data_IF_967745174977
#
_entry.id   IF_967745174977
#
_cell.length_a   1.000
_cell.length_b   1.000
_cell.length_c   1.000
_cell.angle_alpha   90.00
_cell.angle_beta   90.00
_cell.angle_gamma   90.00
#
_symmetry.space_group_name_H-M   'P 1'
#
loop_
_entity.id
_entity.type
_entity.pdbx_description
1 polymer ?
#
# COMPACT_ATOMS: atom_id res chain seq x y z
N UNK A 1 -19.81 21.22 -8.52
CA UNK A 1 -18.78 20.76 -9.73
C UNK A 1 -20.28 19.43 -10.41
N UNK A 2 -19.65 19.73 -11.53
CA UNK A 2 -20.64 18.26 -12.40
C UNK A 2 -20.26 17.16 -12.39
N UNK A 3 -21.01 16.29 -12.16
CA UNK A 3 -20.78 14.77 -11.16
C UNK A 3 -19.51 14.29 -12.12
N UNK A 4 -20.14 14.85 -13.48
CA UNK A 4 -18.89 14.00 -14.45
C UNK A 4 -17.34 14.03 -14.23
N UNK A 5 -17.27 15.44 -13.66
CA UNK A 5 -15.94 16.05 -13.49
C UNK A 5 -15.19 15.43 -12.76
N UNK A 6 -16.00 15.22 -11.25
CA UNK A 6 -15.38 14.61 -10.47
C UNK A 6 -15.47 13.10 -10.55
N UNK A 7 -15.93 12.04 -11.15
CA UNK A 7 -15.72 10.82 -12.22
C UNK A 7 -14.67 10.75 -12.90
N UNK A 8 -14.50 11.79 -13.66
CA UNK A 8 -13.35 11.52 -14.61
C UNK A 8 -12.14 11.98 -13.76
N UNK A 9 -11.90 12.83 -12.62
CA UNK A 9 -10.85 12.97 -11.85
C UNK A 9 -10.25 11.28 -11.22
N UNK A 10 -11.45 11.06 -10.14
CA UNK A 10 -11.06 10.43 -9.41
C UNK A 10 -10.34 8.65 -10.54
N UNK A 11 -11.54 8.56 -11.63
CA UNK A 11 -10.90 7.36 -12.74
C UNK A 11 -9.71 7.87 -13.25
N UNK A 12 -9.17 8.75 -13.21
CA UNK A 12 -7.88 9.56 -13.73
C UNK A 12 -6.60 9.30 -12.90
N UNK A 13 -6.94 9.19 -11.48
CA UNK A 13 -5.98 9.03 -10.57
C UNK A 13 -5.47 7.79 -9.87
N UNK A 14 -6.84 6.80 -10.47
CA UNK A 14 -7.07 5.34 -10.18
C UNK A 14 -5.95 4.75 -11.33
N UNK A 15 -6.20 5.23 -12.74
CA UNK A 15 -5.32 5.07 -13.68
C UNK A 15 -4.31 5.46 -13.69
N UNK A 16 -3.32 6.17 -12.92
CA UNK A 16 -2.26 6.99 -13.03
C UNK A 16 -1.63 6.36 -11.87
N UNK A 17 -2.54 6.12 -11.22
CA UNK A 17 -1.59 5.34 -9.58
C UNK A 17 -1.16 4.19 -10.16
N UNK A 18 -2.19 3.54 -10.69
CA UNK A 18 -1.74 1.96 -11.36
C UNK A 18 -0.54 2.04 -11.86
N UNK A 19 -0.64 2.39 -13.27
CA UNK A 19 0.05 2.94 -14.50
C UNK A 19 1.61 2.97 -13.65
N UNK A 20 1.51 3.87 -13.23
CA UNK A 20 2.78 4.47 -11.98
C UNK A 20 3.64 3.42 -11.44
N UNK A 21 2.41 2.66 -10.97
CA UNK A 21 3.20 1.21 -10.17
C UNK A 21 4.28 0.35 -11.12
N UNK A 22 4.18 0.09 -12.34
CA UNK A 22 4.65 -0.40 -12.96
C UNK A 22 6.22 0.04 -13.83
N UNK A 23 6.11 1.53 -13.86
CA UNK A 23 6.89 2.42 -14.53
C UNK A 23 8.11 2.83 -13.76
N UNK A 24 9.40 2.18 -13.93
CA UNK A 24 10.78 2.51 -13.44
C UNK A 24 10.79 4.31 -13.91
N UNK A 25 12.06 4.22 -12.86
CA UNK A 25 12.51 5.76 -13.27
C UNK A 25 12.82 6.31 -14.85
N UNK A 26 13.53 5.13 -15.18
CA UNK A 26 13.09 5.77 -17.12
C UNK A 26 12.20 5.83 -17.60
N UNK A 27 11.27 5.40 -17.30
CA UNK A 27 9.77 5.36 -17.62
C UNK A 27 9.21 4.52 -18.12
N UNK A 28 9.80 3.13 -18.14
CA UNK A 28 9.48 1.80 -19.29
C UNK A 28 8.82 1.07 -18.29
N UNK A 29 8.60 -0.32 -18.71
CA UNK A 29 7.22 -0.33 -17.61
C UNK A 29 5.89 -0.90 -18.14
N UNK A 30 5.85 -2.39 -18.86
CA UNK A 30 4.61 -2.77 -19.33
C UNK A 30 3.22 -2.81 -18.12
N UNK A 31 2.25 -2.23 -18.64
CA UNK A 31 0.96 -2.83 -17.48
C UNK A 31 0.77 -4.53 -17.71
N UNK A 32 0.75 -5.34 -17.03
CA UNK A 32 0.21 -6.83 -17.06
C UNK A 32 -1.36 -6.24 -17.87
N UNK A 33 -1.55 -7.44 -18.12
CA UNK A 33 -2.69 -7.60 -19.04
C UNK A 33 -3.91 -7.89 -18.55
N UNK A 34 -3.92 -8.16 -16.85
CA UNK A 34 -4.79 -8.30 -15.63
C UNK A 34 -5.10 -7.41 -14.71
N UNK A 35 -4.46 -5.91 -14.98
CA UNK A 35 -4.69 -4.85 -14.33
C UNK A 35 -4.25 -4.48 -13.12
N UNK A 36 -3.68 -5.81 -11.88
CA UNK A 36 -3.33 -6.11 -10.96
C UNK A 36 -1.94 -6.65 -10.46
N UNK A 37 -1.32 -5.85 -10.27
CA UNK A 37 -0.13 -6.27 -9.58
C UNK A 37 0.15 -7.95 -8.87
N UNK A 38 1.29 -8.53 -8.91
CA UNK A 38 1.13 -10.14 -8.30
C UNK A 38 0.89 -10.05 -6.87
N UNK A 39 1.32 -9.05 -6.29
CA UNK A 39 1.39 -7.96 -4.58
C UNK A 39 -0.50 -7.85 -4.46
N UNK A 40 -0.79 -7.50 -5.56
CA UNK A 40 -2.71 -6.99 -5.12
C UNK A 40 -3.47 -8.12 -5.54
N UNK A 41 -2.84 -9.83 -6.31
CA UNK A 41 -3.41 -10.86 -6.68
C UNK A 41 -3.40 -11.74 -5.25
N UNK A 42 -2.00 -11.53 -4.67
CA UNK A 42 -1.97 -12.08 -3.26
C UNK A 42 -1.90 -11.59 -2.41
N UNK A 43 -2.81 -10.25 -2.08
CA UNK A 43 -3.79 -9.44 -1.30
C UNK A 43 -5.27 -9.63 -1.57
N UNK A 44 -5.42 -9.84 -2.58
CA UNK A 44 -6.85 -10.56 -2.87
C UNK A 44 -6.85 -11.74 -2.09
N UNK A 45 -5.96 -13.13 -2.49
CA UNK A 45 -5.79 -14.17 -1.82
C UNK A 45 -5.68 -14.11 -0.28
N UNK A 46 -5.53 -13.11 0.17
CA UNK A 46 -5.25 -12.51 2.00
C UNK A 46 -6.47 -12.49 2.25
N UNK A 47 -6.94 -11.33 1.49
CA UNK A 47 -8.17 -10.75 1.93
C UNK A 47 -9.55 -11.89 1.60
N UNK A 48 -10.02 -12.69 1.14
CA UNK A 48 -10.44 -13.89 1.09
C UNK A 48 -10.43 -14.80 2.29
N UNK A 49 -9.15 -15.26 2.50
CA UNK A 49 -8.73 -16.30 3.52
C UNK A 49 -9.21 -15.27 4.93
N UNK A 50 -8.76 -14.02 5.39
CA UNK A 50 -9.28 -13.47 6.45
C UNK A 50 -10.53 -13.43 6.99
N UNK A 51 -11.12 -13.29 5.49
CA UNK A 51 -12.93 -13.30 6.23
C UNK A 51 -13.44 -14.45 5.88
N UNK A 52 -12.70 -15.57 5.65
CA UNK A 52 -13.19 -16.96 5.92
C UNK A 52 -12.63 -17.22 7.38
N UNK A 53 -11.48 -17.40 7.54
CA UNK A 53 -10.86 -17.14 9.21
C UNK A 53 -11.88 -16.45 10.58
N UNK A 54 -12.33 -15.32 9.86
CA UNK A 54 -12.38 -14.35 11.02
C UNK A 54 -14.22 -14.17 10.64
N UNK A 55 -15.19 -14.77 10.52
CA UNK A 55 -16.58 -14.51 10.11
C UNK A 55 -17.55 -13.75 10.92
N UNK A 56 -16.88 -13.04 12.04
CA UNK A 56 -17.78 -12.34 12.88
C UNK A 56 -17.17 -10.87 11.98
N UNK A 57 -15.85 -10.46 11.07
CA UNK A 57 -15.02 -9.47 10.82
C UNK A 57 -14.18 -8.58 11.50
N UNK A 58 -13.72 -7.60 11.47
CA UNK A 58 -13.35 -6.73 12.36
C UNK A 58 -13.97 -6.33 13.67
N UNK A 59 -13.30 -6.14 15.01
CA UNK A 59 -14.12 -5.99 16.28
C UNK A 59 -14.03 -4.48 16.19
N UNK A 60 -15.30 -3.51 16.65
CA UNK A 60 -15.32 -2.19 16.65
C UNK A 60 -13.77 -1.52 17.51
N UNK A 61 -12.79 -2.06 17.93
CA UNK A 61 -11.90 -1.79 18.74
C UNK A 61 -10.80 -1.33 17.69
N UNK A 62 -10.98 -2.44 17.22
CA UNK A 62 -9.80 -2.52 15.63
C UNK A 62 -10.14 -2.07 14.50
N UNK A 63 -11.65 -1.85 14.65
CA UNK A 63 -11.96 -0.48 13.30
C UNK A 63 -11.22 0.86 13.83
N UNK A 64 -11.74 1.23 14.90
CA UNK A 64 -11.25 2.48 15.71
C UNK A 64 -9.86 2.69 15.54
N UNK A 65 -8.97 1.50 15.96
CA UNK A 65 -6.83 1.51 15.49
C UNK A 65 -7.37 1.98 13.74
N UNK A 66 -7.63 0.85 12.94
CA UNK A 66 -7.20 1.67 11.88
C UNK A 66 -7.64 2.44 11.01
N UNK A 67 -9.07 3.22 11.68
CA UNK A 67 -9.43 4.69 11.02
C UNK A 67 -8.56 5.56 11.70
N UNK A 68 -8.06 5.53 13.37
CA UNK A 68 -6.78 6.46 13.53
C UNK A 68 -5.85 6.37 12.80
N UNK A 69 -5.28 5.20 12.66
CA UNK A 69 -3.76 4.85 11.68
C UNK A 69 -4.07 5.33 9.97
N UNK A 70 -5.01 4.82 9.37
CA UNK A 70 -5.44 5.88 8.45
C UNK A 70 -5.46 7.09 8.04
N UNK A 71 -5.96 7.58 8.81
CA UNK A 71 -6.47 9.37 9.12
C UNK A 71 -4.75 9.82 9.44
N UNK A 72 -3.95 9.63 10.18
CA UNK A 72 -2.63 9.92 10.60
C UNK A 72 -2.11 9.54 9.56
N UNK A 73 -1.75 8.60 8.65
CA UNK A 73 -1.50 8.44 7.39
C UNK A 73 -1.51 8.73 5.96
N UNK A 74 -3.09 9.44 5.67
CA UNK A 74 -3.35 10.29 4.66
C UNK A 74 -2.42 11.64 5.22
N UNK A 75 -2.92 12.47 6.71
CA UNK A 75 -2.39 13.77 6.91
C UNK A 75 -0.65 13.55 6.32
N UNK A 76 -0.51 12.69 6.94
CA UNK A 76 1.50 12.49 6.57
C UNK A 76 1.57 12.41 5.20
N UNK A 77 0.94 11.72 4.56
CA UNK A 77 0.88 11.55 2.85
C UNK A 77 0.54 13.08 1.91
N UNK A 78 -0.25 13.45 2.44
CA UNK A 78 -0.96 15.05 2.28
C UNK A 78 0.44 15.90 2.25
N UNK A 79 0.93 15.94 3.21
CA UNK A 79 2.41 16.77 4.18
C UNK A 79 3.40 16.39 2.87
N UNK A 80 3.66 15.02 2.84
CA UNK A 80 4.84 14.71 1.86
C UNK A 80 4.64 15.52 0.42
N UNK A 81 3.14 15.57 0.02
CA UNK A 81 2.98 15.66 -1.48
C UNK A 81 3.65 17.59 -1.64
N UNK A 82 2.47 18.14 -0.38
CA UNK A 82 3.23 19.70 -0.45
C UNK A 82 4.56 19.64 -0.43
N UNK A 83 5.52 18.93 0.61
CA UNK A 83 7.24 19.11 0.47
C UNK A 83 7.51 18.84 -1.02
N UNK A 84 6.96 17.87 -1.44
CA UNK A 84 7.68 17.04 -2.75
C UNK A 84 7.44 18.16 -4.13
N UNK A 85 6.10 18.74 -3.93
CA UNK A 85 5.67 19.89 -4.77
C UNK A 85 6.62 21.16 -4.86
N UNK A 86 6.71 21.59 -3.11
CA UNK A 86 7.36 22.97 -3.04
C UNK A 86 8.94 22.34 -3.90
N UNK A 87 9.45 21.63 -3.61
CA UNK A 87 11.16 20.77 -4.19
C UNK A 87 10.40 20.82 -6.24
N UNK A 88 9.56 20.18 -6.42
CA UNK A 88 9.52 20.38 -7.96
C UNK A 88 9.45 21.53 -8.31
N UNK A 89 8.66 22.65 -7.77
CA UNK A 89 8.58 24.01 -8.19
C UNK A 89 10.00 25.02 -8.18
N UNK A 90 10.77 24.63 -7.32
CA UNK A 90 11.90 25.34 -6.96
C UNK A 90 13.29 24.28 -7.90
N UNK A 91 13.04 22.77 -8.68
CA UNK A 91 13.43 22.81 -9.57
C UNK A 91 13.52 23.23 -10.92
N UNK A 92 15.13 23.25 -11.26
CA UNK A 92 14.63 23.88 -12.50
C UNK A 92 15.28 22.49 -13.91
N UNK A 93 14.40 22.30 -14.90
CA UNK A 93 14.09 21.18 -15.26
C UNK A 93 15.05 21.62 -17.06
N UNK A 94 15.61 22.62 -16.85
CA UNK A 94 16.90 23.05 -18.40
C UNK A 94 17.89 22.83 -18.17
N UNK A 95 18.38 21.81 -18.37
CA UNK A 95 20.28 21.58 -18.76
C UNK A 95 20.74 21.79 -19.95
N UNK A 96 22.03 21.66 -19.56
CA UNK A 96 22.71 21.79 -20.81
C UNK A 96 24.17 20.04 -20.62
N UNK A 97 24.07 19.68 -21.66
CA UNK A 97 24.74 18.38 -21.47
C UNK A 97 23.67 17.31 -21.58
N UNK A 98 24.05 15.84 -21.90
CA UNK A 98 23.39 14.36 -21.94
C UNK A 98 22.93 14.11 -20.25
N UNK A 99 24.04 13.89 -19.94
CA UNK A 99 23.85 13.51 -18.71
C UNK A 99 23.11 14.18 -17.38
N UNK A 100 22.75 15.80 -17.93
CA UNK A 100 22.21 16.84 -17.02
C UNK A 100 21.05 16.37 -17.56
N UNK A 101 20.58 16.36 -18.67
CA UNK A 101 19.23 15.83 -19.28
C UNK A 101 18.38 14.70 -18.79
N UNK A 102 19.41 13.10 -18.94
CA UNK A 102 18.99 12.19 -18.16
C UNK A 102 18.48 12.21 -17.14
N UNK A 103 19.43 13.13 -15.91
CA UNK A 103 18.86 13.14 -14.83
C UNK A 103 17.66 14.13 -14.30
N UNK A 104 17.66 15.13 -14.68
CA UNK A 104 16.28 16.10 -15.23
C UNK A 104 15.28 15.03 -15.33
N UNK A 105 15.48 14.30 -16.95
CA UNK A 105 14.25 13.49 -17.01
C UNK A 105 13.86 12.81 -15.73
N UNK A 106 14.66 11.69 -15.02
CA UNK A 106 14.53 10.90 -13.93
C UNK A 106 13.73 11.65 -12.82
N UNK A 107 14.34 13.03 -12.34
CA UNK A 107 13.52 13.92 -11.15
C UNK A 107 12.39 13.68 -12.03
N UNK A 108 12.00 14.07 -13.49
CA UNK A 108 10.46 14.83 -13.54
C UNK A 108 9.90 12.75 -13.04
N UNK A 109 10.37 11.87 -14.06
CA UNK A 109 9.51 10.60 -13.29
C UNK A 109 9.45 10.46 -11.97
N UNK A 110 10.07 10.87 -11.29
CA UNK A 110 10.07 10.66 -9.71
C UNK A 110 9.31 11.09 -9.50
N UNK A 111 9.11 13.01 -9.52
CA UNK A 111 8.10 13.75 -8.92
C UNK A 111 6.79 12.99 -9.64
N UNK A 112 6.67 12.51 -10.51
CA UNK A 112 5.32 12.27 -11.01
C UNK A 112 4.80 10.94 -10.35
N UNK A 113 5.53 10.31 -10.62
CA UNK A 113 5.48 8.61 -10.15
C UNK A 113 4.66 8.79 -8.59
N UNK A 114 5.94 9.49 -7.65
CA UNK A 114 5.30 9.67 -6.13
C UNK A 114 4.39 10.19 -6.29
N UNK A 115 3.88 11.34 -6.60
CA UNK A 115 2.51 12.24 -6.92
C UNK A 115 1.61 11.01 -7.39
N UNK A 116 1.82 10.39 -7.97
CA UNK A 116 0.55 9.84 -8.81
C UNK A 116 0.26 8.65 -7.60
N UNK A 117 1.32 7.55 -7.05
CA UNK A 117 1.48 6.36 -6.23
C UNK A 117 0.71 7.27 -4.53
N UNK A 118 1.10 8.26 -3.95
CA UNK A 118 0.72 8.90 -3.00
C UNK A 118 -0.67 9.34 -3.18
N UNK A 119 -0.81 10.08 -4.19
CA UNK A 119 -2.71 10.77 -4.09
C UNK A 119 -3.14 9.23 -4.19
N UNK A 120 -3.01 8.13 -5.19
CA UNK A 120 -3.87 7.06 -4.84
C UNK A 120 -3.70 6.52 -3.66
N UNK A 121 -2.77 6.20 -3.01
CA UNK A 121 -2.42 5.58 -1.58
C UNK A 121 -3.46 6.96 -0.58
N UNK A 122 -4.03 8.12 -0.87
CA UNK A 122 -4.91 8.53 0.14
C UNK A 122 -6.48 8.51 -0.66
N UNK A 123 -6.41 8.10 -1.89
CA UNK A 123 -7.67 7.79 -2.41
C UNK A 123 -8.22 6.45 -1.98
N UNK A 124 -7.44 5.50 -1.41
CA UNK A 124 -7.87 4.15 -1.63
C UNK A 124 -7.67 4.38 0.27
N UNK A 125 -7.53 5.05 1.07
CA UNK A 125 -7.33 5.27 2.50
C UNK A 125 -8.92 5.76 3.20
N UNK A 126 -8.96 6.94 2.27
CA UNK A 126 -10.11 8.03 2.35
C UNK A 126 -11.26 6.31 1.96
N UNK A 127 -11.10 5.80 0.95
CA UNK A 127 -12.82 4.99 0.64
C UNK A 127 -12.32 4.08 1.82
N UNK A 128 -11.18 3.57 2.79
CA UNK A 128 -11.92 2.64 3.35
C UNK A 128 -12.40 3.36 4.58
N UNK A 129 -11.77 4.17 4.63
CA UNK A 129 -12.74 5.21 6.35
C UNK A 129 -14.13 5.10 5.85
N UNK A 130 -14.32 5.51 4.72
CA UNK A 130 -15.80 5.58 4.63
C UNK A 130 -16.37 4.71 4.68
N UNK A 131 -15.77 3.16 4.22
CA UNK A 131 -16.67 2.03 4.35
C UNK A 131 -16.63 1.49 5.84
N UNK A 132 -15.15 2.06 6.53
CA UNK A 132 -14.95 1.41 7.93
C UNK A 132 -16.17 2.35 9.46
N UNK A 133 -16.15 3.72 8.44
CA UNK A 133 -17.33 4.54 9.32
C UNK A 133 -19.05 3.71 9.24
N UNK A 134 -19.12 3.61 7.64
CA UNK A 134 -20.54 2.77 7.15
C UNK A 134 -20.66 2.00 7.91
N UNK A 135 -19.86 0.74 8.09
CA UNK A 135 -19.47 -0.67 8.96
C UNK A 135 -20.25 -0.44 10.52
N UNK A 136 -19.74 1.05 11.23
CA UNK A 136 -19.80 1.21 12.47
C UNK A 136 -21.39 1.93 12.14
N UNK A 137 -21.99 2.71 11.47
CA UNK A 137 -23.27 3.23 11.37
C UNK A 137 -24.34 2.03 11.26
N UNK A 138 -24.06 0.80 10.55
CA UNK A 138 -25.03 0.26 10.34
C UNK A 138 -25.02 -1.19 11.29
N UNK A 139 -23.87 -1.34 12.17
CA UNK A 139 -23.82 -1.67 13.45
C UNK A 139 -24.21 -2.93 14.19
N UNK A 140 -24.56 -4.00 12.77
CA UNK A 140 -24.88 -5.32 13.91
C UNK A 140 -24.12 -6.04 13.16
N UNK A 141 -22.73 -6.84 14.24
CA UNK A 141 -21.79 -7.46 14.62
C UNK A 141 -22.77 -8.58 14.08
N UNK A 142 -22.94 -9.09 12.32
CA UNK A 142 -23.18 -10.20 11.77
C UNK A 142 -22.55 -11.10 11.88
N UNK A 143 -22.63 -12.64 12.59
CA UNK A 143 -21.52 -13.46 12.47
C UNK A 143 -22.18 -14.06 11.48
N UNK A 144 -21.48 -14.72 10.12
CA UNK A 144 -22.07 -15.55 9.62
C UNK A 144 -21.80 -17.01 9.45
N UNK A 145 -20.91 -17.15 10.74
CA UNK A 145 -20.81 -18.24 10.99
C UNK A 145 -22.35 -19.07 11.47
N UNK A 146 -22.84 -18.55 12.12
CA UNK A 146 -23.99 -18.67 12.47
C UNK A 146 -25.32 -19.32 11.39
N UNK A 147 -24.77 -19.08 9.97
CA UNK A 147 -25.52 -19.60 8.75
C UNK A 147 -25.38 -20.54 8.31
N UNK A 148 -25.84 -21.90 7.87
CA UNK A 148 -25.98 -22.89 7.19
C UNK A 148 -26.44 -23.14 5.98
N UNK A 149 -25.77 -23.75 4.81
CA UNK A 149 -26.48 -24.06 3.91
C UNK A 149 -27.98 -24.71 4.27
N UNK A 150 -29.11 -24.49 3.27
CA UNK A 150 -30.50 -24.66 3.38
C UNK A 150 -30.45 -26.09 2.44
N UNK A 151 -31.07 -27.01 2.55
CA UNK A 151 -31.29 -27.56 1.29
C UNK A 151 -32.03 -27.38 0.62
N UNK A 152 -32.24 -27.88 -0.46
CA UNK A 152 -32.63 -26.76 -1.95
C UNK A 152 -34.11 -27.40 -1.93
N UNK A 153 -34.81 -28.50 -0.97
CA UNK A 153 -36.32 -28.49 -1.27
C UNK A 153 -36.96 -27.68 0.13
N UNK A 154 -36.34 -26.70 0.72
CA UNK A 154 -36.67 -25.82 1.97
C UNK A 154 -36.35 -24.70 1.54
N UNK A 155 -36.05 -24.18 0.20
CA UNK A 155 -35.55 -22.90 -0.22
C UNK A 155 -36.87 -21.94 -0.26
N UNK A 156 -37.03 -20.80 0.72
CA UNK A 156 -38.08 -19.57 0.74
C UNK A 156 -37.27 -19.05 0.09
N UNK A 157 -38.32 -17.90 -0.25
CA UNK A 157 -37.94 -16.73 -0.78
C UNK A 157 -37.01 -15.55 0.11
N UNK A 158 -37.51 -15.74 1.65
CA UNK A 158 -36.83 -15.20 2.84
C UNK A 158 -35.53 -15.56 3.01
N UNK A 159 -35.07 -16.81 2.64
CA UNK A 159 -33.78 -17.30 2.55
C UNK A 159 -32.83 -17.24 1.61
N UNK A 160 -33.61 -16.84 0.38
CA UNK A 160 -32.68 -16.60 -0.85
C UNK A 160 -32.32 -14.87 -0.68
N UNK A 161 -33.04 -13.81 -0.30
CA UNK A 161 -32.81 -12.57 0.11
C UNK A 161 -31.93 -12.49 1.42
N UNK A 162 -32.21 -13.64 2.29
CA UNK A 162 -30.94 -13.94 3.62
C UNK A 162 -29.48 -13.89 2.77
N UNK A 163 -29.21 -14.91 1.87
CA UNK A 163 -28.02 -15.33 1.28
C UNK A 163 -27.71 -13.72 0.87
N UNK A 164 -28.51 -13.32 0.11
CA UNK A 164 -28.21 -11.94 -0.76
C UNK A 164 -27.77 -10.87 0.08
N UNK A 165 -28.19 -10.80 1.12
CA UNK A 165 -27.56 -10.01 2.74
C UNK A 165 -26.09 -10.77 3.33
N UNK A 166 -26.41 -11.76 2.83
CA UNK A 166 -24.75 -12.35 3.89
C UNK A 166 -23.95 -12.05 2.67
N UNK A 167 -24.13 -12.52 1.24
CA UNK A 167 -22.78 -12.27 0.10
C UNK A 167 -22.65 -10.80 0.29
N UNK A 168 -23.52 -9.85 0.29
CA UNK A 168 -23.37 -8.43 0.61
C UNK A 168 -22.43 -8.03 1.27
N UNK A 169 -22.41 -8.59 2.48
CA UNK A 169 -21.65 -8.51 3.95
C UNK A 169 -20.38 -9.26 3.77
N UNK A 170 -20.46 -10.34 3.32
CA UNK A 170 -19.07 -11.10 2.78
C UNK A 170 -18.09 -10.52 1.98
N UNK A 171 -18.61 -9.53 0.48
CA UNK A 171 -17.91 -8.57 -0.21
C UNK A 171 -17.67 -7.60 0.41
N UNK A 172 -18.46 -6.76 1.10
CA UNK A 172 -18.23 -5.72 1.91
C UNK A 172 -16.51 -5.52 2.70
N UNK A 173 -17.01 -7.15 3.43
CA UNK A 173 -15.40 -7.14 3.82
C UNK A 173 -14.17 -7.47 3.13
N UNK A 174 -14.77 -8.47 2.45
CA UNK A 174 -13.33 -8.61 1.14
C UNK A 174 -12.77 -7.20 0.70
N UNK A 175 -13.77 -6.55 0.32
CA UNK A 175 -13.15 -5.09 -0.37
C UNK A 175 -12.36 -4.03 0.93
N UNK A 176 -12.70 -4.41 2.16
CA UNK A 176 -12.28 -3.49 3.36
C UNK A 176 -10.30 -4.35 3.21
N UNK A 177 -10.90 -5.39 3.33
CA UNK A 177 -9.52 -6.52 3.88
C UNK A 177 -8.42 -6.05 2.83
N UNK A 178 -8.69 -6.37 1.65
CA UNK A 178 -8.09 -5.46 0.30
C UNK A 178 -7.87 -4.15 -0.18
N UNK A 179 -8.62 -3.26 -0.13
CA UNK A 179 -8.07 -2.07 -0.02
C UNK A 179 -7.31 -1.99 1.57
N UNK A 180 -7.09 -2.10 2.86
CA UNK A 180 -6.58 -1.95 3.43
C UNK A 180 -4.99 -2.73 3.23
N UNK A 181 -4.82 -3.76 2.97
CA UNK A 181 -3.56 -4.34 2.17
C UNK A 181 -2.93 -3.38 1.09
N UNK A 182 -3.59 -3.62 -0.24
CA UNK A 182 -3.35 -2.40 -0.97
C UNK A 182 -2.75 -1.01 -0.87
N UNK A 183 -3.46 -0.74 0.42
CA UNK A 183 -3.21 0.96 1.00
C UNK A 183 -1.60 0.47 1.61
N UNK A 184 -0.88 -0.45 2.11
CA UNK A 184 0.27 -1.12 2.76
C UNK A 184 1.20 -1.45 1.46
N UNK A 185 0.35 -1.87 0.56
CA UNK A 185 1.52 -2.06 -0.95
C UNK A 185 2.06 -0.53 -1.22
N UNK A 186 0.77 0.34 -1.39
CA UNK A 186 1.06 1.53 -1.78
C UNK A 186 1.92 2.51 -0.92
N UNK A 187 1.82 2.38 0.54
CA UNK A 187 2.80 3.11 1.38
C UNK A 187 4.37 2.62 1.11
N UNK A 188 4.47 1.19 1.12
CA UNK A 188 5.97 0.36 0.65
C UNK A 188 6.47 1.21 -0.42
N UNK A 189 5.61 0.91 -1.86
CA UNK A 189 5.91 1.81 -3.24
C UNK A 189 6.45 3.13 -2.67
N UNK A 190 6.03 3.85 -1.53
CA UNK A 190 6.04 5.72 -1.81
C UNK A 190 6.97 5.57 -1.09
N UNK A 191 7.53 4.85 0.22
CA UNK A 191 8.89 4.97 0.99
C UNK A 191 9.61 4.43 -0.26
N UNK A 192 9.72 3.42 -0.44
CA UNK A 192 10.82 3.24 -1.72
C UNK A 192 11.22 3.73 -3.14
N UNK A 193 10.00 4.34 -3.08
CA UNK A 193 10.31 5.64 -4.00
C UNK A 193 11.30 7.07 -3.42
N UNK A 194 11.01 7.72 -2.86
CA UNK A 194 11.42 8.36 -1.64
C UNK A 194 13.15 7.40 -1.35
N UNK A 195 12.93 6.35 -0.86
CA UNK A 195 14.61 6.13 -0.72
C UNK A 195 15.31 6.04 -2.03
N UNK A 196 14.67 5.70 -3.12
CA UNK A 196 15.81 5.81 -4.27
C UNK A 196 16.13 6.93 -4.95
N UNK A 197 15.04 8.11 -4.66
CA UNK A 197 15.29 9.42 -4.86
C UNK A 197 16.45 9.94 -4.15
N UNK A 198 16.51 9.97 -2.69
CA UNK A 198 17.42 9.95 -1.47
C UNK A 198 18.32 9.59 -1.99
N UNK A 199 18.77 8.69 -2.38
CA UNK A 199 19.63 7.59 -2.33
C UNK A 199 20.60 8.13 -3.36
N UNK A 200 20.06 8.86 -5.38
CA UNK A 200 20.50 9.13 -5.82
C UNK A 200 21.07 10.48 -5.90
N UNK A 201 20.23 11.24 -5.04
CA UNK A 201 20.65 12.70 -4.73
C UNK A 201 21.88 12.47 -4.09
N UNK A 202 22.06 11.64 -2.81
CA UNK A 202 23.21 11.48 -2.01
C UNK A 202 24.76 10.75 -2.60
N UNK A 203 24.45 10.10 -3.80
CA UNK A 203 25.40 9.71 -4.45
C UNK A 203 25.76 10.58 -5.79
N UNK A 204 25.04 11.48 -5.89
CA UNK A 204 25.62 12.71 -7.35
C UNK A 204 26.60 13.34 -6.30
N UNK A 205 25.80 13.89 -4.89
CA UNK A 205 26.72 14.84 -4.17
C UNK A 205 27.90 13.85 -3.38
N UNK A 206 28.00 12.75 -3.61
CA UNK A 206 29.20 11.75 -3.07
C UNK A 206 30.67 13.07 -3.11
N UNK A 207 31.14 13.56 -1.98
CA UNK A 207 32.23 13.98 -2.40
C UNK A 207 33.61 13.20 -2.83
N UNK A 208 34.64 13.52 -3.84
CA UNK A 208 34.93 12.42 -4.58
C UNK A 208 36.52 12.25 -3.68
N UNK A 209 35.96 12.02 -2.51
CA UNK A 209 37.49 11.00 -1.76
C UNK A 209 37.85 9.89 -1.92
N UNK A 210 38.86 9.64 -2.03
CA UNK A 210 39.22 8.29 -2.15
C UNK A 210 39.46 7.74 -0.79
N UNK A 211 38.79 6.95 0.02
CA UNK A 211 38.80 6.90 1.25
C UNK A 211 39.81 5.43 0.74
N UNK A 212 41.51 5.54 1.37
CA UNK A 212 42.33 4.73 1.28
C UNK A 212 42.01 3.32 2.29
N UNK A 213 41.28 3.21 2.78
CA UNK A 213 40.54 2.32 3.98
C UNK A 213 39.55 1.79 3.30
N UNK A 214 38.27 1.07 2.49
CA UNK A 214 37.42 0.83 2.28
C UNK A 214 37.11 -0.38 3.95
N UNK A 215 36.56 0.55 4.75
CA UNK A 215 36.76 0.09 6.07
C UNK A 215 35.41 -1.19 5.93
N UNK A 216 35.23 -2.32 5.59
CA UNK A 216 34.21 -3.33 5.57
C UNK A 216 33.12 -3.29 6.32
N UNK A 217 31.73 -3.46 5.95
CA UNK A 217 30.51 -2.45 7.09
C UNK A 217 30.88 -4.28 7.67
N UNK A 218 31.29 -5.32 6.88
CA UNK A 218 31.11 -6.97 8.07
C UNK A 218 31.88 -6.40 8.93
N UNK A 219 33.85 -6.00 8.74
CA UNK A 219 34.49 -5.51 9.64
C UNK A 219 34.55 -4.95 10.76
N UNK A 220 33.86 -3.49 10.28
CA UNK A 220 33.61 -2.54 11.66
C UNK A 220 32.91 -2.89 13.07
N UNK A 221 31.09 -3.76 11.88
CA UNK A 221 30.01 -4.27 12.71
C UNK A 221 30.36 -5.72 13.58
N UNK A 222 31.28 -6.20 13.15
CA UNK A 222 31.78 -7.65 13.80
C UNK A 222 32.66 -7.13 14.93
N UNK A 223 33.71 -6.32 14.86
CA UNK A 223 34.60 -5.07 15.97
C UNK A 223 33.64 -4.88 16.96
N UNK A 224 32.94 -4.24 16.39
CA UNK A 224 31.64 -3.51 17.73
C UNK A 224 30.18 -4.04 18.28
N UNK A 225 30.37 -5.41 17.21
CA UNK A 225 29.30 -5.62 17.74
C UNK A 225 29.05 -7.26 18.07
N UNK A 226 30.37 -7.97 17.23
CA UNK A 226 30.86 -9.27 17.42
C UNK A 226 29.54 -9.49 16.79
N UNK A 227 28.88 -11.17 17.38
CA UNK A 227 27.59 -11.89 16.55
C UNK A 227 26.66 -11.49 16.71
N UNK A 228 26.05 -10.19 17.62
CA UNK A 228 24.40 -9.77 17.75
C UNK A 228 23.87 -9.77 16.34
N UNK A 229 24.11 -8.77 15.45
CA UNK A 229 23.87 -9.01 14.19
C UNK A 229 23.47 -9.96 13.58
N UNK A 230 24.13 -11.07 13.75
CA UNK A 230 23.65 -12.55 13.40
C UNK A 230 22.66 -13.03 14.26
N UNK A 231 22.33 -13.13 15.35
CA UNK A 231 21.81 -13.30 16.12
C UNK A 231 20.03 -12.32 16.33
N UNK A 232 20.27 -11.22 15.81
CA UNK A 232 19.21 -10.51 15.46
C UNK A 232 18.14 -10.81 13.83
N UNK A 233 19.36 -11.57 13.02
CA UNK A 233 18.44 -11.80 11.68
C UNK A 233 17.78 -13.19 11.65
N UNK A 234 18.56 -14.03 12.84
CA UNK A 234 17.81 -15.22 13.44
C UNK A 234 16.47 -15.11 14.20
N UNK A 235 16.34 -14.21 15.12
CA UNK A 235 15.35 -13.24 15.72
C UNK A 235 14.29 -13.48 15.31
N UNK A 236 14.24 -12.12 13.65
CA UNK A 236 13.96 -11.67 12.85
C UNK A 236 12.80 -12.80 11.95
N UNK A 237 13.57 -13.34 11.62
CA UNK A 237 13.08 -14.95 10.78
C UNK A 237 12.36 -15.60 11.45
N UNK A 238 12.66 -15.89 12.97
CA UNK A 238 12.16 -17.10 13.60
C UNK A 238 10.74 -15.70 14.73
N UNK A 239 11.03 -14.56 15.05
CA UNK A 239 9.30 -14.18 15.00
C UNK A 239 8.74 -13.88 13.71
N UNK A 240 9.04 -13.88 12.72
CA UNK A 240 8.02 -13.84 11.22
C UNK A 240 7.50 -14.92 11.10
N UNK A 241 8.15 -16.22 11.20
CA UNK A 241 7.49 -17.57 11.20
C UNK A 241 6.44 -17.72 12.37
N UNK A 242 6.75 -17.55 13.91
CA UNK A 242 5.79 -17.56 14.76
C UNK A 242 4.94 -16.89 14.56
N UNK A 243 4.78 -15.45 13.44
CA UNK A 243 3.62 -14.52 13.64
C UNK A 243 2.62 -15.29 12.09
N UNK A 244 3.32 -16.27 11.56
CA UNK A 244 2.73 -16.87 10.24
C UNK A 244 2.22 -17.78 10.49
N UNK A 245 2.82 -18.88 11.49
CA UNK A 245 2.11 -19.57 12.36
C UNK A 245 0.41 -19.33 12.80
N UNK A 246 0.69 -18.52 14.01
CA UNK A 246 -0.33 -17.76 14.46
C UNK A 246 -1.30 -17.20 13.68
N UNK A 247 -1.35 -16.98 12.45
CA UNK A 247 -2.62 -16.58 11.72
C UNK A 247 -2.83 -18.05 10.91
N UNK A 248 -2.27 -18.43 10.96
CA UNK A 248 -2.71 -19.90 10.21
C UNK A 248 -3.39 -21.08 10.86
N UNK A 249 -3.52 -20.91 12.10
CA UNK A 249 -4.02 -22.11 13.34
C UNK A 249 -4.31 -21.20 14.64
#
# INVERSE_FOLDING_TARGET
MKTNYLIYYVLKLITKGQEWQYKNLNGKGDRPKLYFTQLQLIALLISILFVYTKPKGLSNEMINYVLSSLSIMTALFLSLIIIIFDKFNNFNFKGEGDDEKIHKFHMWNFFYQFNAITSYAILISTSVIILLVFTLMFGKEIDVSQYTFVSYKLVTFESILLFLKLLFVYSIRIVIAYFLLDFFILCIYAISSIFQYVSNEFIKERPNIKVNREESINDTMQEEYGNLPKYLKIIFIISFILAMLYVLF
#
